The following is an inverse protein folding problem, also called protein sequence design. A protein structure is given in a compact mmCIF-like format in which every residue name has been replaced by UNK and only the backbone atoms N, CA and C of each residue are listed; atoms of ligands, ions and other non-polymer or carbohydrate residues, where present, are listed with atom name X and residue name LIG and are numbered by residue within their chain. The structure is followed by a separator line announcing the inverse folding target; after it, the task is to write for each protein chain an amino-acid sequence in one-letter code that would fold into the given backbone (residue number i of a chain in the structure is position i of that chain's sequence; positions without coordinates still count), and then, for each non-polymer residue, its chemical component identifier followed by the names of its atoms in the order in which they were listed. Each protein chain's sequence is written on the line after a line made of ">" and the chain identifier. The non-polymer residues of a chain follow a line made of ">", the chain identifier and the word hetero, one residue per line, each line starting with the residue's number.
data_IF_526706114005
#
_entry.id   IF_526706114005
#
_cell.length_a   1.000
_cell.length_b   1.000
_cell.length_c   1.000
_cell.angle_alpha   90.00
_cell.angle_beta   90.00
_cell.angle_gamma   90.00
#
_symmetry.space_group_name_H-M   'P 1'
#
loop_
_entity.id
_entity.type
_entity.pdbx_description
1 polymer ?
#
# COMPACT_ATOMS: atom_id res chain seq x y z
N UNK A 1 -36.11 5.01 -1.60
CA UNK A 1 -35.18 5.07 -0.67
C UNK A 1 -34.42 3.77 -1.02
N UNK A 2 -33.02 4.35 -2.19
CA UNK A 2 -32.16 3.53 -2.57
C UNK A 2 -31.39 2.70 -1.93
N UNK A 3 -31.41 1.16 -2.00
CA UNK A 3 -30.65 0.42 -1.16
C UNK A 3 -29.72 0.31 -1.78
N UNK A 4 -29.14 0.59 -1.26
CA UNK A 4 -27.49 1.20 -1.53
C UNK A 4 -26.89 -0.28 -1.59
N UNK A 5 -26.83 -1.45 -2.35
CA UNK A 5 -26.16 -2.55 -3.11
C UNK A 5 -25.38 -2.29 -2.02
N UNK A 6 -24.13 -3.26 -0.61
CA UNK A 6 -23.70 -3.29 0.10
C UNK A 6 -22.48 -3.62 -0.83
N UNK A 7 -22.55 -4.49 -2.26
CA UNK A 7 -21.41 -5.18 -2.84
C UNK A 7 -21.06 -3.51 -3.65
N UNK A 8 -21.58 -2.36 -3.82
CA UNK A 8 -21.38 -1.58 -4.45
C UNK A 8 -20.57 -0.55 -3.37
N UNK A 9 -20.64 -0.58 -2.34
CA UNK A 9 -19.77 0.43 -1.69
C UNK A 9 -18.56 -0.26 -0.69
N UNK A 10 -18.52 -1.49 -0.86
CA UNK A 10 -17.65 -1.93 -0.52
C UNK A 10 -16.14 -2.15 -1.90
N UNK A 11 -17.09 -2.26 -3.02
CA UNK A 11 -16.45 -1.87 -4.06
C UNK A 11 -15.54 -0.36 -4.41
N UNK A 12 -16.39 0.63 -3.95
CA UNK A 12 -16.13 1.38 -3.83
C UNK A 12 -14.88 1.80 -2.82
N UNK A 13 -14.65 1.12 -1.54
CA UNK A 13 -13.80 1.30 -0.60
C UNK A 13 -12.53 0.47 -1.03
N UNK A 14 -12.90 -0.38 -1.68
CA UNK A 14 -11.63 -1.00 -2.42
C UNK A 14 -10.21 -0.22 -3.42
N UNK A 15 -11.57 -0.22 -4.43
CA UNK A 15 -10.94 1.15 -5.60
C UNK A 15 -10.20 2.51 -4.64
N UNK A 16 -10.66 3.18 -3.54
CA UNK A 16 -10.49 4.04 -3.08
C UNK A 16 -9.20 3.57 -2.12
N UNK A 17 -8.91 2.38 -1.50
CA UNK A 17 -7.48 1.63 -1.11
C UNK A 17 -6.47 1.80 -2.11
N UNK A 18 -6.72 0.66 -3.37
CA UNK A 18 -5.93 0.78 -4.41
C UNK A 18 -5.24 2.33 -4.65
N UNK A 19 -6.25 3.23 -4.80
CA UNK A 19 -5.84 4.40 -5.24
C UNK A 19 -4.91 5.43 -4.44
N UNK A 20 -5.34 4.99 -2.93
CA UNK A 20 -4.18 5.92 -2.08
C UNK A 20 -2.89 5.44 -1.81
N UNK A 21 -3.04 4.00 -2.38
CA UNK A 21 -1.88 3.38 -2.35
C UNK A 21 -0.83 3.61 -3.53
N UNK A 22 -1.72 4.17 -5.02
CA UNK A 22 -1.34 4.03 -5.86
C UNK A 22 -0.25 5.44 -5.44
N UNK A 23 -0.86 6.91 -5.03
CA UNK A 23 -0.56 7.78 -4.27
C UNK A 23 0.95 7.79 -3.78
N UNK A 24 0.77 6.48 -3.09
CA UNK A 24 1.78 6.69 -1.64
C UNK A 24 3.22 5.54 -2.27
N UNK A 25 2.66 5.01 -3.82
CA UNK A 25 4.01 4.32 -4.53
C UNK A 25 4.67 5.49 -5.18
N UNK A 26 3.53 6.45 -5.85
CA UNK A 26 4.16 7.22 -7.21
C UNK A 26 4.75 8.26 -6.02
N UNK A 27 4.99 8.69 -5.07
CA UNK A 27 5.14 9.81 -4.03
C UNK A 27 6.73 8.91 -4.05
N UNK A 28 6.61 7.47 -3.58
CA UNK A 28 8.11 7.25 -2.73
C UNK A 28 9.16 6.59 -4.23
N UNK A 29 8.34 6.47 -5.18
CA UNK A 29 9.31 6.15 -6.50
C UNK A 29 9.90 7.67 -7.02
N UNK A 30 9.37 8.54 -6.82
CA UNK A 30 9.31 10.16 -7.38
C UNK A 30 10.10 10.51 -6.09
N UNK A 31 10.55 10.62 -4.96
CA UNK A 31 11.61 10.88 -4.12
C UNK A 31 12.47 9.78 -3.85
N UNK A 32 12.58 8.58 -4.03
CA UNK A 32 13.69 7.67 -4.54
C UNK A 32 14.82 8.41 -5.63
N UNK A 33 13.61 8.31 -6.90
CA UNK A 33 14.71 9.06 -7.91
C UNK A 33 15.19 9.97 -7.84
N UNK A 34 14.48 11.42 -6.89
CA UNK A 34 15.20 12.35 -6.65
C UNK A 34 16.41 12.22 -5.64
N UNK A 35 16.58 10.63 -4.73
CA UNK A 35 17.21 10.93 -4.16
C UNK A 35 18.70 10.34 -4.49
N UNK A 36 18.71 9.08 -5.18
CA UNK A 36 19.62 8.66 -6.27
C UNK A 36 20.18 9.39 -7.13
N UNK A 37 19.44 10.49 -7.56
CA UNK A 37 19.89 11.40 -8.47
C UNK A 37 20.91 12.83 -7.77
N UNK A 38 20.55 12.84 -6.39
CA UNK A 38 21.27 13.57 -5.84
C UNK A 38 22.86 13.28 -5.31
N UNK A 39 22.21 12.11 -4.73
CA UNK A 39 23.41 10.94 -4.03
C UNK A 39 24.86 11.01 -5.52
N UNK A 40 23.94 10.53 -6.40
CA UNK A 40 24.82 10.33 -7.81
C UNK A 40 25.64 11.49 -8.53
N UNK A 41 25.29 12.64 -8.04
CA UNK A 41 25.68 13.83 -8.14
C UNK A 41 26.82 14.24 -7.40
N UNK A 42 26.80 14.03 -6.21
CA UNK A 42 27.97 14.26 -4.90
C UNK A 42 29.46 13.49 -5.50
N UNK A 43 29.30 13.20 -6.10
CA UNK A 43 30.63 12.93 -7.05
C UNK A 43 31.35 11.11 -5.62
N UNK A 44 31.09 11.24 -4.88
CA UNK A 44 31.22 10.07 -3.69
C UNK A 44 30.50 8.68 -4.42
N UNK A 45 30.96 7.82 -4.98
CA UNK A 45 30.14 6.95 -5.56
C UNK A 45 30.83 4.96 -4.94
N UNK A 46 31.24 5.22 -3.46
CA UNK A 46 31.79 4.39 -3.25
C UNK A 46 31.18 2.92 -2.46
N UNK A 47 29.96 3.67 -2.12
CA UNK A 47 28.93 2.90 -1.09
C UNK A 47 28.38 1.87 -1.76
N UNK A 48 27.18 1.00 -1.38
CA UNK A 48 26.63 0.21 -1.73
C UNK A 48 25.67 0.74 -3.22
N UNK A 49 26.42 -0.55 -4.17
CA UNK A 49 25.08 0.36 -5.45
C UNK A 49 25.64 1.65 -5.76
N UNK A 50 26.55 1.88 -5.74
CA UNK A 50 26.73 3.04 -6.10
C UNK A 50 25.77 4.61 -5.04
N UNK A 51 25.66 4.23 -4.16
CA UNK A 51 24.76 5.05 -3.77
C UNK A 51 25.54 4.90 -2.03
N UNK A 52 25.64 6.26 -1.41
CA UNK A 52 26.23 6.31 -0.25
C UNK A 52 25.12 6.56 1.14
N UNK A 53 24.05 6.86 0.76
CA UNK A 53 23.18 7.53 1.57
C UNK A 53 21.68 7.14 1.43
N UNK A 54 21.56 7.36 -0.08
CA UNK A 54 20.42 6.86 -0.54
C UNK A 54 19.62 5.53 -0.30
N UNK A 55 20.63 4.38 -0.23
CA UNK A 55 19.87 3.18 0.03
C UNK A 55 19.52 2.95 1.37
N UNK A 56 19.90 3.22 2.39
CA UNK A 56 19.23 3.44 3.33
C UNK A 56 17.57 3.65 3.39
N UNK A 57 17.64 5.00 2.91
CA UNK A 57 16.26 5.54 2.62
C UNK A 57 15.32 4.59 1.90
N UNK A 58 15.79 4.35 0.81
CA UNK A 58 15.73 3.35 -0.29
C UNK A 58 14.22 2.28 0.86
N UNK A 59 15.37 1.58 1.03
CA UNK A 59 14.94 0.15 1.61
C UNK A 59 14.11 0.28 2.89
N UNK A 60 14.40 1.33 3.91
CA UNK A 60 13.41 2.18 5.44
C UNK A 60 12.42 2.25 5.30
N UNK A 61 12.29 3.22 3.86
CA UNK A 61 10.62 3.72 3.75
C UNK A 61 9.99 2.16 2.48
N UNK A 62 10.92 1.71 1.65
CA UNK A 62 10.15 0.39 0.94
C UNK A 62 9.55 -0.82 1.54
N UNK A 63 10.21 -1.23 2.76
CA UNK A 63 9.36 -1.85 3.81
C UNK A 63 7.81 -1.47 4.38
N UNK A 64 7.90 0.42 4.31
CA UNK A 64 6.68 0.57 4.78
C UNK A 64 5.57 0.19 3.81
N UNK A 65 5.94 0.70 2.75
CA UNK A 65 5.24 0.66 1.52
C UNK A 65 4.97 -1.07 0.76
N UNK A 66 6.00 -1.34 1.08
CA UNK A 66 5.83 -3.20 0.67
C UNK A 66 4.78 -3.55 1.73
N UNK A 67 4.56 -3.58 3.15
CA UNK A 67 3.63 -3.50 4.23
C UNK A 67 2.41 -2.87 3.67
N UNK A 68 1.74 -1.86 3.70
CA UNK A 68 0.57 -1.14 2.57
C UNK A 68 0.16 -1.76 1.63
N UNK A 69 0.92 -2.74 0.36
CA UNK A 69 0.77 -3.06 -0.18
C UNK A 69 -0.31 -4.94 0.06
N UNK A 70 1.02 -5.43 1.06
CA UNK A 70 0.03 -6.50 1.38
C UNK A 70 -1.01 -6.21 2.12
N UNK A 71 -1.11 -5.07 2.85
CA UNK A 71 -2.38 -4.91 3.88
C UNK A 71 -3.63 -4.57 2.17
N UNK A 72 -3.31 -4.12 1.64
CA UNK A 72 -4.24 -3.58 0.22
C UNK A 72 -5.25 -5.12 -0.13
N UNK A 73 -3.85 -5.51 -0.92
CA UNK A 73 -3.88 -7.25 -1.25
C UNK A 73 -4.53 -8.16 -0.48
N UNK A 74 -3.95 -8.71 0.74
CA UNK A 74 -4.24 -9.75 1.65
C UNK A 74 -4.90 -9.61 2.64
N UNK A 75 -5.14 -7.65 2.84
CA UNK A 75 -6.62 -7.49 3.83
C UNK A 75 -7.61 -7.99 3.86
N UNK A 76 -7.88 -7.65 2.68
CA UNK A 76 -9.59 -8.45 2.91
C UNK A 76 -10.21 -9.91 2.94
N UNK A 77 -8.80 -10.83 3.20
CA UNK A 77 -9.12 -11.93 3.57
C UNK A 77 -10.37 -12.21 5.20
N UNK A 78 -9.96 -11.34 6.47
CA UNK A 78 -10.15 -11.28 7.37
C UNK A 78 -11.69 -10.65 7.52
N UNK A 79 -12.22 -9.98 6.07
CA UNK A 79 -13.42 -9.40 6.37
C UNK A 79 -14.32 -10.22 5.62
N UNK A 80 -14.39 -11.42 4.69
CA UNK A 80 -15.25 -12.23 4.55
C UNK A 80 -15.89 -13.21 5.80
N UNK A 81 -15.13 -13.52 6.67
CA UNK A 81 -15.34 -14.48 7.57
C UNK A 81 -16.20 -13.80 8.65
N UNK A 82 -15.99 -12.39 8.67
CA UNK A 82 -16.60 -11.57 9.90
C UNK A 82 -18.31 -11.80 9.40
N UNK A 83 -18.51 -11.82 8.03
CA UNK A 83 -20.35 -11.44 7.24
C UNK A 83 -20.56 -13.13 7.19
N UNK A 84 -19.90 -14.13 7.27
CA UNK A 84 -20.72 -15.58 7.21
C UNK A 84 -20.36 -15.38 8.67
N UNK A 85 -19.96 -15.07 9.40
CA UNK A 85 -20.45 -15.37 11.26
C UNK A 85 -21.83 -13.83 11.56
N UNK A 86 -21.73 -12.84 10.68
CA UNK A 86 -23.02 -12.38 10.92
C UNK A 86 -24.53 -12.82 10.53
N UNK A 87 -24.14 -13.78 8.97
CA UNK A 87 -25.13 -14.33 8.40
C UNK A 87 -25.57 -15.17 9.45
N UNK A 88 -24.31 -16.11 9.85
CA UNK A 88 -25.27 -17.27 10.48
C UNK A 88 -25.97 -17.00 11.94
N UNK A 89 -25.61 -16.00 12.52
CA UNK A 89 -26.10 -15.06 13.92
C UNK A 89 -27.38 -14.95 13.17
N UNK A 90 -27.75 -14.07 12.45
CA UNK A 90 -28.96 -13.58 12.11
C UNK A 90 -29.88 -14.47 11.27
N UNK A 91 -29.58 -15.68 10.49
CA UNK A 91 -30.11 -16.48 9.86
C UNK A 91 -30.57 -17.52 10.82
N UNK A 92 -30.01 -18.26 12.22
CA UNK A 92 -30.21 -19.17 13.06
C UNK A 92 -31.14 -18.76 14.05
N UNK A 93 -32.61 -17.86 13.71
CA UNK A 93 -33.30 -17.69 14.55
C UNK A 93 -34.56 -17.71 14.23
#
# INVERSE_FOLDING_TARGET
>A
MTQVDPVLERTRKHVKEIRDFWYHLMVYVFVNALMIAIDRSGGANDGFLGLDFAYFIIIGWGIGVAGHAISVFYGEHKVQTLYAQQQDREGGR
#
